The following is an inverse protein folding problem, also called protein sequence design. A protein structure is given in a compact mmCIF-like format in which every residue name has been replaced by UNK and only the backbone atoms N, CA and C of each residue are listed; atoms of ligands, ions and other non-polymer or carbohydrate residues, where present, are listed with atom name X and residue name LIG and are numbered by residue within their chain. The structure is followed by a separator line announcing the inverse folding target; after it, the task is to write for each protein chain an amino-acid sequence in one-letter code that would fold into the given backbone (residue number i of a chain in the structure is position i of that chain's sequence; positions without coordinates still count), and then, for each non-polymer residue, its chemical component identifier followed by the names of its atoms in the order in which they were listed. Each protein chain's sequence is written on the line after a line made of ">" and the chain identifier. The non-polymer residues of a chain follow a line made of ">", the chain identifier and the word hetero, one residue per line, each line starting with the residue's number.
data_IF_338049108447
#
_entry.id   IF_338049108447
#
_cell.length_a   1.000
_cell.length_b   1.000
_cell.length_c   1.000
_cell.angle_alpha   90.00
_cell.angle_beta   90.00
_cell.angle_gamma   90.00
#
_symmetry.space_group_name_H-M   'P 1'
#
loop_
_entity.id
_entity.type
_entity.pdbx_description
1 polymer ?
#
# COMPACT_ATOMS: atom_id res chain seq x y z
N UNK A 1 -36.96 -12.51 -9.86
CA UNK A 1 -36.60 -12.32 -8.69
C UNK A 1 -34.97 -13.08 -9.10
N UNK A 2 -34.15 -12.71 -8.69
CA UNK A 2 -32.58 -13.64 -9.08
C UNK A 2 -32.50 -14.54 -7.73
N UNK A 3 -32.78 -15.69 -8.01
CA UNK A 3 -32.18 -16.50 -6.78
C UNK A 3 -30.05 -16.70 -6.67
N UNK A 4 -30.29 -16.02 -5.49
CA UNK A 4 -28.99 -16.52 -5.24
C UNK A 4 -28.71 -17.99 -4.55
N UNK A 5 -27.93 -18.71 -5.54
CA UNK A 5 -27.05 -19.58 -5.32
C UNK A 5 -25.62 -19.24 -4.86
N UNK A 6 -25.39 -19.49 -3.64
CA UNK A 6 -23.92 -18.99 -2.93
C UNK A 6 -22.86 -19.99 -3.26
N UNK A 7 -22.59 -20.21 -4.56
CA UNK A 7 -21.39 -21.25 -4.79
C UNK A 7 -20.48 -20.97 -4.48
N UNK A 8 -19.44 -21.23 -3.09
CA UNK A 8 -18.54 -20.95 -2.64
C UNK A 8 -17.58 -20.04 -3.07
N UNK A 9 -17.17 -19.09 -1.93
CA UNK A 9 -16.20 -17.92 -1.74
C UNK A 9 -14.98 -18.18 -2.39
N UNK A 10 -14.33 -17.22 -3.19
CA UNK A 10 -12.59 -17.81 -3.49
C UNK A 10 -11.85 -17.43 -2.55
N UNK A 11 -10.40 -18.37 -2.25
CA UNK A 11 -9.69 -18.42 -1.16
C UNK A 11 -9.12 -16.72 -0.92
N UNK A 12 -9.01 -16.66 0.34
CA UNK A 12 -9.20 -15.29 0.42
C UNK A 12 -7.28 -14.61 0.46
N UNK A 13 -6.51 -16.01 0.04
CA UNK A 13 -4.95 -15.74 -0.06
C UNK A 13 -4.82 -15.46 -1.49
N UNK A 14 -5.53 -15.76 -2.19
CA UNK A 14 -5.70 -14.93 -3.87
C UNK A 14 -5.63 -13.58 -3.68
N UNK A 15 -6.94 -12.81 -2.97
CA UNK A 15 -7.33 -12.00 -3.33
C UNK A 15 -6.08 -10.70 -2.32
N UNK A 16 -5.07 -11.13 -1.54
CA UNK A 16 -4.01 -9.73 -1.42
C UNK A 16 -3.30 -9.67 -2.76
N UNK A 17 -3.37 -10.58 -3.69
CA UNK A 17 -2.36 -10.49 -5.08
C UNK A 17 -3.28 -9.13 -5.62
N UNK A 18 -4.43 -8.81 -5.84
CA UNK A 18 -5.11 -7.43 -6.20
C UNK A 18 -4.64 -6.28 -5.58
N UNK A 19 -4.41 -6.34 -4.37
CA UNK A 19 -3.85 -5.17 -3.51
C UNK A 19 -2.15 -4.66 -4.67
N UNK A 20 -1.62 -5.67 -4.55
CA UNK A 20 -0.44 -5.62 -5.13
C UNK A 20 -0.66 -4.64 -7.18
N UNK A 21 -1.56 -5.41 -7.44
CA UNK A 21 -2.52 -4.92 -8.91
C UNK A 21 -2.89 -3.41 -8.27
N UNK A 22 -3.88 -2.99 -7.62
CA UNK A 22 -4.10 -1.53 -7.62
C UNK A 22 -3.37 -1.03 -7.27
N UNK A 23 -2.23 -1.17 -6.64
CA UNK A 23 -1.24 -0.13 -6.05
C UNK A 23 -0.22 0.01 -7.52
N UNK A 24 -0.29 -1.32 -8.52
CA UNK A 24 0.81 -0.83 -9.53
C UNK A 24 0.17 -0.44 -10.81
N UNK A 25 -0.94 -0.57 -11.24
CA UNK A 25 -1.79 0.74 -11.73
C UNK A 25 -1.81 1.80 -11.27
N UNK A 26 -1.74 2.19 -9.98
CA UNK A 26 -2.13 3.29 -9.68
C UNK A 26 -1.08 4.29 -9.96
N UNK A 27 0.43 3.63 -10.14
CA UNK A 27 1.73 3.98 -10.18
C UNK A 27 2.15 4.56 -11.83
N UNK A 28 0.81 3.89 -12.78
CA UNK A 28 0.45 4.27 -14.26
C UNK A 28 -0.25 4.89 -14.54
N UNK A 29 -1.03 6.00 -13.57
CA UNK A 29 -1.82 6.92 -14.07
C UNK A 29 -1.58 7.65 -14.86
N UNK A 30 -2.46 7.97 -16.26
CA UNK A 30 -2.17 9.33 -17.08
C UNK A 30 -3.12 9.87 -16.97
N UNK A 31 -3.15 11.70 -16.96
CA UNK A 31 -1.55 11.99 -17.59
C UNK A 31 -0.59 12.05 -16.28
N UNK A 32 1.07 11.81 -16.31
CA UNK A 32 1.44 10.76 -16.18
C UNK A 32 2.08 11.54 -14.85
N UNK A 33 1.52 12.45 -14.38
CA UNK A 33 2.18 13.05 -13.15
C UNK A 33 1.14 13.41 -12.10
N UNK A 34 0.81 12.32 -11.23
CA UNK A 34 0.04 12.63 -9.56
C UNK A 34 1.00 12.80 -8.65
N UNK A 35 0.97 14.35 -8.38
CA UNK A 35 1.93 14.83 -7.15
C UNK A 35 0.96 13.98 -5.69
N UNK A 36 0.36 13.29 -5.88
CA UNK A 36 -0.56 12.71 -5.05
C UNK A 36 -0.94 11.16 -5.12
N UNK A 37 -0.22 10.45 -5.64
CA UNK A 37 -0.52 9.21 -5.27
C UNK A 37 0.14 8.56 -4.31
N UNK A 38 -1.12 8.57 -3.60
CA UNK A 38 -1.49 7.49 -1.62
C UNK A 38 -2.63 6.97 -2.59
N UNK A 39 -2.08 5.96 -3.26
CA UNK A 39 -3.10 5.14 -3.63
C UNK A 39 -1.79 3.61 -3.60
N UNK A 40 -1.17 3.50 -2.62
CA UNK A 40 -0.77 2.59 -1.21
C UNK A 40 -2.39 2.30 -0.54
N UNK A 41 -2.51 0.91 -1.08
CA UNK A 41 -3.76 0.70 -0.54
C UNK A 41 -3.49 -0.13 0.49
N UNK A 42 -3.93 -0.74 1.53
CA UNK A 42 -3.65 -2.11 2.37
C UNK A 42 -4.56 -2.59 2.20
N UNK A 43 -4.57 -3.70 2.96
CA UNK A 43 -5.55 -5.22 2.34
C UNK A 43 -6.06 -4.55 4.32
N UNK A 44 -7.58 -4.48 3.58
CA UNK A 44 -8.26 -4.98 4.68
C UNK A 44 -9.21 -6.03 4.67
N UNK A 45 -8.76 -6.55 5.80
CA UNK A 45 -9.87 -7.67 6.35
C UNK A 45 -11.34 -7.35 6.51
N UNK A 46 -11.92 -6.17 7.29
CA UNK A 46 -13.16 -5.99 7.18
C UNK A 46 -14.00 -5.78 5.92
N UNK A 47 -12.89 -5.02 5.23
CA UNK A 47 -13.50 -4.53 3.95
C UNK A 47 -13.89 -5.43 2.91
N UNK A 48 -13.14 -6.20 3.66
CA UNK A 48 -13.11 -7.63 2.51
C UNK A 48 -14.55 -8.38 2.80
N UNK A 49 -14.59 -8.36 4.48
CA UNK A 49 -15.71 -9.04 5.09
C UNK A 49 -16.98 -8.82 4.31
N UNK A 50 -17.07 -7.24 4.15
CA UNK A 50 -17.94 -6.15 3.58
C UNK A 50 -18.34 -6.38 2.32
N UNK A 51 -17.10 -6.51 1.23
CA UNK A 51 -17.16 -6.73 -0.05
C UNK A 51 -17.69 -7.87 -0.46
N UNK A 52 -17.95 -9.21 0.65
CA UNK A 52 -18.52 -10.86 0.52
C UNK A 52 -20.01 -10.51 0.96
N UNK A 53 -19.96 -9.63 1.92
CA UNK A 53 -21.84 -10.31 2.05
C UNK A 53 -22.43 -9.03 1.11
N UNK A 54 -21.72 -8.06 0.57
CA UNK A 54 -22.09 -7.60 -0.94
C UNK A 54 -22.51 -8.63 -2.14
N UNK A 55 -21.13 -9.16 -2.38
CA UNK A 55 -21.43 -9.87 -3.21
C UNK A 55 -22.10 -11.09 -3.05
N UNK A 56 -22.81 -11.49 -2.47
CA UNK A 56 -23.41 -12.69 -1.71
C UNK A 56 -25.29 -12.16 -2.10
N UNK A 57 -25.92 -10.67 -2.49
CA UNK A 57 -26.88 -10.04 -2.72
C UNK A 57 -27.13 -10.09 -4.67
N UNK A 58 -25.69 -10.67 -4.74
CA UNK A 58 -25.80 -10.40 -6.39
C UNK A 58 -26.46 -9.36 -7.42
N UNK A 59 -25.96 -8.58 -6.56
CA UNK A 59 -26.64 -7.31 -7.18
C UNK A 59 -25.26 -6.26 -7.94
N UNK A 60 -25.45 -6.00 -9.16
CA UNK A 60 -24.32 -5.12 -9.74
C UNK A 60 -24.54 -3.77 -9.47
N UNK A 61 -25.16 -3.00 -8.27
CA UNK A 61 -26.08 -2.21 -8.19
C UNK A 61 -24.37 -1.06 -6.96
N UNK A 62 -24.98 -0.23 -6.55
CA UNK A 62 -24.17 0.21 -5.30
C UNK A 62 -24.45 -0.25 -3.88
N UNK A 63 -24.41 -0.70 -2.70
CA UNK A 63 -24.79 -0.86 -1.68
C UNK A 63 -25.22 0.34 -0.96
N UNK A 64 -26.67 0.36 -0.48
CA UNK A 64 -27.21 0.97 0.50
C UNK A 64 -26.13 1.19 1.46
N UNK A 65 -26.20 2.86 1.73
CA UNK A 65 -25.12 3.48 2.61
C UNK A 65 -25.06 3.20 4.36
N UNK A 66 -26.11 2.11 4.85
CA UNK A 66 -26.05 1.63 6.18
C UNK A 66 -25.46 0.20 5.98
N UNK A 67 -24.60 -0.39 5.06
CA UNK A 67 -24.21 -1.27 5.13
C UNK A 67 -23.18 -1.59 6.17
N UNK A 68 -22.11 -0.32 6.84
CA UNK A 68 -21.10 -0.07 7.38
C UNK A 68 -21.38 0.69 8.55
N UNK A 69 -20.26 0.49 9.25
CA UNK A 69 -20.37 1.57 10.63
C UNK A 69 -19.41 2.89 10.28
N UNK A 70 -18.21 2.81 8.82
CA UNK A 70 -17.51 3.66 8.48
C UNK A 70 -18.31 4.60 7.44
N UNK A 71 -18.24 6.34 8.01
CA UNK A 71 -19.43 6.90 7.44
C UNK A 71 -18.95 7.11 5.79
N UNK A 72 -18.33 6.47 5.62
CA UNK A 72 -17.98 6.77 3.97
C UNK A 72 -16.93 5.34 3.29
N UNK A 73 -17.29 4.79 2.53
CA UNK A 73 -17.01 3.74 1.59
C UNK A 73 -17.45 3.51 0.24
N UNK A 74 -16.29 3.97 -0.66
CA UNK A 74 -16.44 3.68 -2.00
C UNK A 74 -16.71 2.02 -2.05
N UNK A 75 -17.21 2.18 -3.36
CA UNK A 75 -17.68 0.57 -4.14
C UNK A 75 -17.62 0.44 -5.46
N UNK A 76 -16.23 -0.31 -5.85
CA UNK A 76 -16.37 -1.00 -7.59
C UNK A 76 -17.27 -2.12 -7.49
N UNK A 77 -18.09 -2.70 -8.65
CA UNK A 77 -18.96 -3.25 -8.70
C UNK A 77 -18.87 -3.88 -10.31
N UNK A 78 -18.81 -5.06 -10.74
CA UNK A 78 -19.03 -5.80 -11.71
C UNK A 78 -19.31 -6.97 -12.15
N UNK A 79 -20.03 -7.11 -12.84
CA UNK A 79 -20.46 -8.70 -13.42
C UNK A 79 -20.42 -9.05 -14.41
N UNK A 80 -19.66 -10.48 -14.50
CA UNK A 80 -19.03 -11.03 -15.66
C UNK A 80 -19.67 -12.23 -16.00
N UNK A 81 -19.62 -12.60 -17.19
CA UNK A 81 -19.80 -14.08 -17.52
C UNK A 81 -18.71 -15.21 -16.93
N UNK A 82 -19.22 -16.24 -16.16
CA UNK A 82 -18.29 -17.31 -15.31
C UNK A 82 -17.23 -17.72 -16.24
N UNK A 83 -16.26 -17.86 -16.08
CA UNK A 83 -14.68 -18.30 -16.80
C UNK A 83 -14.50 -16.98 -17.62
N UNK A 84 -15.35 -16.06 -18.15
CA UNK A 84 -14.93 -15.07 -19.29
C UNK A 84 -13.72 -14.13 -18.42
N UNK A 85 -14.16 -13.70 -17.27
CA UNK A 85 -13.21 -12.59 -16.73
C UNK A 85 -11.83 -13.33 -15.52
N UNK A 86 -10.91 -13.08 -14.91
CA UNK A 86 -10.21 -13.04 -14.03
C UNK A 86 -10.58 -11.64 -13.03
N UNK A 87 -9.98 -11.98 -11.83
CA UNK A 87 -10.01 -10.57 -10.84
C UNK A 87 -9.30 -9.80 -11.45
N UNK A 88 -8.10 -9.50 -11.95
CA UNK A 88 -7.22 -9.04 -12.64
C UNK A 88 -7.45 -8.40 -13.90
N UNK A 89 -8.27 -9.03 -14.66
CA UNK A 89 -8.62 -8.38 -16.20
C UNK A 89 -10.00 -7.35 -15.42
N UNK A 90 -10.68 -7.48 -14.35
CA UNK A 90 -11.54 -6.88 -13.97
C UNK A 90 -11.46 -5.36 -13.54
N UNK A 91 -10.07 -5.32 -12.79
CA UNK A 91 -9.50 -4.38 -12.14
C UNK A 91 -8.75 -3.83 -13.48
N UNK A 92 -8.21 -4.74 -14.78
CA UNK A 92 -7.38 -3.56 -15.30
C UNK A 92 -8.73 -3.00 -16.45
N UNK A 93 -10.07 -3.62 -16.56
CA UNK A 93 -10.69 -3.31 -17.41
C UNK A 93 -11.33 -1.62 -16.07
N UNK A 94 -11.54 -1.76 -15.06
CA UNK A 94 -11.78 -0.50 -14.73
C UNK A 94 -10.89 0.44 -14.16
N UNK A 95 -9.26 0.38 -14.19
CA UNK A 95 -8.31 1.18 -15.00
C UNK A 95 -8.39 1.74 -16.28
N UNK A 96 -8.84 0.80 -17.15
CA UNK A 96 -9.13 1.08 -18.49
C UNK A 96 -10.20 2.43 -18.62
N UNK A 97 -11.28 2.44 -17.66
CA UNK A 97 -12.04 3.28 -18.06
C UNK A 97 -11.88 4.46 -18.13
N UNK A 98 -10.69 4.98 -17.41
CA UNK A 98 -9.70 6.24 -17.23
C UNK A 98 -9.36 6.78 -18.82
N UNK A 99 -9.09 5.94 -19.98
CA UNK A 99 -8.91 6.63 -20.80
C UNK A 99 -10.12 7.42 -21.57
N UNK A 100 -11.39 7.23 -20.48
CA UNK A 100 -12.75 8.00 -21.25
C UNK A 100 -12.85 9.29 -20.64
N UNK A 101 -12.26 9.75 -19.45
CA UNK A 101 -11.88 10.02 -18.38
C UNK A 101 -11.13 11.90 -18.68
N UNK A 102 -11.71 12.90 -19.06
CA UNK A 102 -11.34 14.18 -19.41
C UNK A 102 -10.78 14.91 -17.70
N UNK A 103 -9.44 14.69 -17.62
CA UNK A 103 -9.20 14.45 -16.23
C UNK A 103 -9.17 16.13 -15.82
N UNK A 104 -8.75 17.54 -17.00
CA UNK A 104 -8.70 18.88 -16.46
C UNK A 104 -9.57 19.26 -16.48
N UNK A 105 -11.53 18.43 -17.20
CA UNK A 105 -12.95 18.96 -16.58
C UNK A 105 -13.06 18.05 -15.59
N UNK A 106 -12.68 17.27 -15.27
CA UNK A 106 -13.35 16.17 -14.21
C UNK A 106 -14.45 15.58 -14.58
N UNK A 107 -14.80 15.33 -16.08
CA UNK A 107 -15.73 15.21 -16.52
C UNK A 107 -15.43 13.64 -17.64
N UNK A 108 -15.99 12.35 -17.27
CA UNK A 108 -17.00 11.34 -18.20
C UNK A 108 -17.29 11.84 -19.52
N UNK A 109 -16.75 10.96 -20.57
CA UNK A 109 -17.17 10.98 -21.67
C UNK A 109 -19.45 10.48 -21.55
N UNK A 110 -19.75 11.20 -22.10
CA UNK A 110 -21.60 11.11 -21.61
C UNK A 110 -21.88 9.38 -21.57
N UNK A 111 -21.26 8.42 -22.57
CA UNK A 111 -21.68 6.96 -22.10
C UNK A 111 -21.07 6.43 -22.23
N UNK A 112 -19.58 6.76 -21.18
CA UNK A 112 -18.43 5.52 -20.86
C UNK A 112 -18.77 6.01 -19.01
N UNK A 113 -18.75 4.99 -18.59
CA UNK A 113 -18.08 4.76 -17.25
C UNK A 113 -16.63 4.90 -16.97
N UNK A 114 -16.87 6.06 -15.89
CA UNK A 114 -15.01 6.41 -15.42
C UNK A 114 -15.13 6.02 -13.84
N UNK A 115 -16.21 6.13 -13.39
CA UNK A 115 -16.17 6.04 -11.72
C UNK A 115 -15.70 4.57 -11.15
N UNK A 116 -15.40 3.53 -11.47
CA UNK A 116 -14.39 2.87 -10.96
C UNK A 116 -13.35 2.89 -11.20
N UNK A 117 -12.43 3.89 -12.58
CA UNK A 117 -11.37 4.31 -12.40
C UNK A 117 -11.53 5.54 -11.61
N UNK A 118 -11.81 6.71 -11.12
CA UNK A 118 -11.69 7.42 -10.44
C UNK A 118 -11.47 6.93 -8.95
N UNK A 119 -12.56 5.88 -7.98
CA UNK A 119 -12.40 5.24 -7.11
C UNK A 119 -11.28 4.59 -6.94
N UNK A 120 -10.72 3.44 -8.01
CA UNK A 120 -9.53 3.19 -7.94
C UNK A 120 -7.78 3.74 -7.83
N UNK A 121 -8.06 5.03 -8.66
CA UNK A 121 -7.26 5.77 -8.11
C UNK A 121 -7.22 6.77 -7.55
N UNK A 122 -8.60 6.92 -6.68
CA UNK A 122 -8.75 8.22 -5.00
C UNK A 122 -7.90 8.37 -4.47
N UNK A 123 -6.73 9.15 -4.35
CA UNK A 123 -5.83 9.66 -3.34
C UNK A 123 -5.97 9.54 -2.11
N UNK A 124 -7.45 9.79 -1.81
CA UNK A 124 -7.97 9.77 0.00
C UNK A 124 -8.11 8.03 -0.25
N UNK A 125 -8.31 6.83 -0.65
CA UNK A 125 -8.71 5.81 -0.45
C UNK A 125 -7.32 4.85 -0.43
N UNK A 126 -6.78 4.72 0.96
CA UNK A 126 -5.68 3.93 1.98
C UNK A 126 -6.13 2.61 2.01
N UNK A 127 -7.33 2.15 1.94
CA UNK A 127 -7.38 0.69 2.29
C UNK A 127 -8.80 0.36 0.90
N UNK A 128 -8.05 -1.63 0.81
CA UNK A 128 -9.26 -1.79 -0.02
C UNK A 128 -9.36 -3.31 0.30
N UNK A 129 -10.46 -3.61 0.72
CA UNK A 129 -10.89 -5.19 0.67
C UNK A 129 -12.02 -5.60 -0.69
N UNK A 130 -11.74 -6.88 -0.92
CA UNK A 130 -12.18 -7.81 -2.59
C UNK A 130 -12.96 -8.50 -2.08
N UNK A 131 -14.20 -9.06 -2.63
CA UNK A 131 -14.27 -10.49 -2.42
C UNK A 131 -14.99 -10.43 -4.44
N UNK A 132 -15.34 -12.34 -4.99
CA UNK A 132 -16.22 -12.62 -5.90
C UNK A 132 -16.73 -13.65 -5.66
N UNK A 133 -18.01 -13.66 -5.84
CA UNK A 133 -19.07 -14.58 -5.70
C UNK A 133 -19.65 -15.09 -7.28
N UNK A 134 -20.21 -16.01 -7.16
CA UNK A 134 -20.84 -16.49 -8.27
C UNK A 134 -22.66 -16.30 -7.68
N UNK A 135 -23.30 -16.46 -8.92
CA UNK A 135 -24.46 -15.66 -8.97
C UNK A 135 -25.41 -16.40 -9.99
N UNK A 136 -26.36 -16.84 -9.78
CA UNK A 136 -27.16 -17.46 -10.54
C UNK A 136 -28.34 -16.27 -11.11
N UNK A 137 -28.11 -15.77 -12.81
CA UNK A 137 -29.17 -15.03 -12.90
C UNK A 137 -29.74 -15.45 -14.58
N UNK A 138 -31.18 -15.52 -14.19
CA UNK A 138 -31.45 -16.39 -15.69
C UNK A 138 -31.26 -17.16 -16.08
N UNK A 139 -30.96 -18.10 -15.23
CA UNK A 139 -30.50 -19.45 -15.67
C UNK A 139 -28.79 -19.29 -16.21
N UNK A 140 -28.52 -18.63 -16.10
CA UNK A 140 -26.93 -18.20 -16.41
C UNK A 140 -25.85 -17.96 -15.17
N UNK A 141 -25.22 -18.78 -15.10
CA UNK A 141 -23.63 -18.37 -13.94
C UNK A 141 -23.13 -17.34 -14.14
N UNK A 142 -23.11 -16.17 -13.58
CA UNK A 142 -22.32 -15.28 -13.46
C UNK A 142 -21.66 -15.10 -12.52
N UNK A 143 -20.07 -14.19 -12.47
CA UNK A 143 -19.30 -13.94 -11.28
C UNK A 143 -19.67 -12.60 -11.07
N UNK A 144 -20.03 -11.45 -9.66
CA UNK A 144 -19.60 -10.37 -9.22
C UNK A 144 -18.22 -10.54 -8.90
N UNK A 145 -18.29 -9.49 -9.10
CA UNK A 145 -16.78 -9.00 -8.64
C UNK A 145 -16.79 -7.68 -7.85
N UNK A 146 -16.49 -7.13 -6.53
CA UNK A 146 -16.70 -6.35 -5.93
C UNK A 146 -16.04 -6.03 -4.63
N UNK A 147 -15.23 -4.46 -4.85
CA UNK A 147 -14.20 -4.22 -4.05
C UNK A 147 -14.71 -2.68 -3.51
N UNK A 148 -14.50 -2.83 -1.91
CA UNK A 148 -14.75 -1.74 -1.01
C UNK A 148 -13.32 -0.88 -0.83
N UNK A 149 -13.87 0.30 -0.94
CA UNK A 149 -12.63 1.11 -0.60
C UNK A 149 -12.99 2.24 0.57
N UNK A 150 -11.74 2.56 1.34
CA UNK A 150 -11.64 3.36 2.79
C UNK A 150 -10.48 4.34 2.60
N UNK A 151 -11.03 5.84 3.26
CA UNK A 151 -11.93 6.28 2.71
C UNK A 151 -12.32 6.56 1.41
N UNK A 152 -13.68 6.22 1.20
CA UNK A 152 -14.62 6.00 -0.06
C UNK A 152 -14.17 7.13 -0.59
N UNK A 153 -14.03 7.23 -2.67
CA UNK A 153 -13.62 8.30 -3.15
C UNK A 153 -15.07 8.57 -4.34
N UNK A 154 -14.71 8.71 -5.22
CA UNK A 154 -15.51 9.83 -5.91
C UNK A 154 -16.60 10.87 -5.40
N UNK A 155 -16.11 11.70 -4.59
CA UNK A 155 -16.96 12.67 -3.89
C UNK A 155 -17.45 13.71 -5.05
N UNK A 156 -18.44 14.44 -4.74
CA UNK A 156 -19.13 15.51 -5.86
C UNK A 156 -19.59 16.99 -4.76
N UNK A 157 -18.81 17.61 -5.59
CA UNK A 157 -19.18 19.24 -4.55
C UNK A 157 -19.92 20.22 -5.70
N UNK A 158 -21.11 20.72 -5.25
CA UNK A 158 -21.88 21.58 -5.86
C UNK A 158 -22.21 20.38 -7.89
N UNK A 159 -22.11 19.71 -7.35
CA UNK A 159 -22.53 18.57 -8.72
C UNK A 159 -21.59 18.01 -9.59
N UNK A 160 -20.22 18.76 -8.80
CA UNK A 160 -19.03 18.53 -10.22
C UNK A 160 -18.22 17.15 -9.00
N UNK A 161 -17.89 16.65 -9.93
CA UNK A 161 -16.63 15.43 -9.31
C UNK A 161 -15.17 16.15 -9.21
N UNK A 162 -14.91 15.57 -7.50
CA UNK A 162 -13.65 15.93 -7.05
C UNK A 162 -12.68 15.19 -8.08
N UNK A 163 -11.67 16.08 -8.34
CA UNK A 163 -10.67 15.35 -8.80
C UNK A 163 -10.42 13.74 -8.33
N UNK A 164 -9.49 12.94 -8.75
CA UNK A 164 -9.87 11.77 -8.09
C UNK A 164 -7.78 12.08 -7.48
N UNK A 165 -6.90 12.40 -8.05
CA UNK A 165 -5.78 13.05 -7.28
C UNK A 165 -5.67 14.39 -7.71
N UNK A 166 -4.23 14.61 -7.52
CA UNK A 166 -3.54 15.97 -7.96
C UNK A 166 -2.25 15.89 -8.93
N UNK A 167 -2.10 16.70 -9.56
CA UNK A 167 -1.65 16.30 -10.60
C UNK A 167 0.20 17.26 -10.22
N UNK A 168 1.48 16.25 -10.01
CA UNK A 168 2.59 17.31 -10.03
C UNK A 168 3.57 16.06 -9.85
N UNK A 169 4.88 16.71 -9.40
CA UNK A 169 6.67 15.71 -8.98
C UNK A 169 5.65 14.34 -7.90
N UNK A 170 6.19 13.15 -7.81
CA UNK A 170 5.71 11.91 -7.08
C UNK A 170 6.33 12.07 -5.68
N UNK A 171 5.73 11.93 -4.65
CA UNK A 171 5.46 12.08 -3.63
C UNK A 171 5.86 13.21 -3.16
N UNK A 172 5.42 14.19 -3.57
CA UNK A 172 6.08 16.21 -3.11
C UNK A 172 5.15 16.04 -2.28
N UNK A 173 3.89 15.73 -2.05
CA UNK A 173 2.46 15.72 -1.18
C UNK A 173 2.19 14.87 -0.04
N UNK A 174 3.33 13.92 0.09
CA UNK A 174 3.56 13.11 1.29
C UNK A 174 3.20 13.69 2.47
N UNK A 175 2.58 13.37 3.42
CA UNK A 175 1.94 13.54 4.89
C UNK A 175 3.21 13.04 5.79
N UNK A 176 3.15 13.88 6.93
CA UNK A 176 4.47 13.45 7.97
C UNK A 176 4.00 11.78 8.32
N UNK A 177 2.83 11.31 8.32
CA UNK A 177 2.62 10.13 8.92
C UNK A 177 2.88 9.50 7.63
N UNK A 178 3.31 9.70 6.38
CA UNK A 178 2.85 8.62 4.95
C UNK A 178 4.37 9.12 4.05
N UNK A 179 5.65 9.31 4.91
CA UNK A 179 6.73 10.25 4.64
C UNK A 179 7.15 9.59 3.73
N UNK A 180 7.42 8.51 3.76
CA UNK A 180 8.21 7.42 2.30
C UNK A 180 7.34 7.52 1.25
N UNK A 181 8.69 7.36 0.23
CA UNK A 181 8.45 7.66 -1.90
C UNK A 181 8.67 6.02 -2.10
N UNK A 182 7.87 5.07 -1.85
CA UNK A 182 7.81 4.00 -2.55
C UNK A 182 8.30 3.93 -3.99
N UNK A 183 9.17 3.63 -4.70
CA UNK A 183 8.86 3.17 -6.15
C UNK A 183 9.28 2.21 -6.33
N UNK A 184 8.58 1.53 -7.65
CA UNK A 184 8.80 0.30 -8.34
C UNK A 184 10.10 -0.03 -8.75
N UNK A 185 10.55 -0.59 -9.02
CA UNK A 185 11.57 -1.27 -9.95
C UNK A 185 12.01 -1.02 -11.13
N UNK A 186 11.03 -0.44 -12.25
CA UNK A 186 11.38 0.55 -12.93
C UNK A 186 11.49 1.92 -12.39
N UNK A 187 11.63 2.60 -11.33
CA UNK A 187 12.20 3.89 -10.65
C UNK A 187 11.14 5.01 -11.70
N UNK A 188 10.19 5.00 -12.42
CA UNK A 188 9.24 5.76 -12.63
C UNK A 188 7.81 5.30 -11.72
N UNK A 189 7.40 6.34 -11.30
CA UNK A 189 6.42 6.67 -10.35
C UNK A 189 7.06 7.11 -9.13
N UNK A 190 6.27 7.04 -7.74
CA UNK A 190 6.25 7.31 -6.61
C UNK A 190 5.24 6.96 -6.31
N UNK A 191 4.70 6.12 -4.94
CA UNK A 191 3.71 6.56 -4.17
C UNK A 191 4.19 6.53 -2.81
N UNK A 192 3.11 7.39 -1.79
CA UNK A 192 3.37 7.71 -0.50
C UNK A 192 2.95 6.67 0.17
N UNK A 193 4.04 6.16 1.30
CA UNK A 193 3.80 5.21 2.24
C UNK A 193 4.36 5.55 3.27
N UNK A 194 3.84 4.46 5.05
CA UNK A 194 4.54 4.96 5.96
C UNK A 194 5.82 3.77 5.77
N UNK A 195 7.16 4.77 5.87
CA UNK A 195 8.05 4.12 5.86
C UNK A 195 8.86 3.06 7.06
N UNK A 196 8.71 1.46 6.30
CA UNK A 196 8.69 0.56 7.21
C UNK A 196 10.26 0.55 8.00
N UNK A 197 10.93 1.62 7.70
CA UNK A 197 11.69 2.28 8.54
C UNK A 197 11.56 3.87 8.52
N UNK A 198 11.48 4.45 9.59
CA UNK A 198 11.26 5.82 9.54
C UNK A 198 12.66 6.79 9.42
N UNK A 199 13.80 5.74 9.91
CA UNK A 199 14.85 6.43 10.22
C UNK A 199 15.31 6.24 9.12
N UNK A 200 15.25 5.77 7.71
CA UNK A 200 15.83 5.64 6.36
C UNK A 200 17.02 5.63 6.44
N UNK A 201 18.01 4.23 7.55
CA UNK A 201 18.70 4.08 7.54
C UNK A 201 19.13 2.57 7.97
N UNK A 202 19.64 1.64 7.67
CA UNK A 202 19.99 -0.27 8.32
C UNK A 202 21.44 -0.05 8.59
N UNK A 203 21.04 -1.21 10.19
CA UNK A 203 22.08 -1.43 10.61
C UNK A 203 23.04 -2.67 9.62
N UNK A 204 23.98 -3.09 9.99
CA UNK A 204 24.74 -3.97 9.34
C UNK A 204 23.85 -5.18 10.21
N UNK A 205 24.86 -6.47 9.89
CA UNK A 205 24.27 -7.76 10.21
C UNK A 205 24.34 -8.21 11.80
N UNK A 206 24.88 -7.15 12.32
CA UNK A 206 25.64 -6.64 14.11
C UNK A 206 24.88 -6.06 15.04
N UNK A 207 23.81 -5.17 14.21
CA UNK A 207 23.18 -4.22 14.93
C UNK A 207 21.84 -4.11 14.81
N UNK A 208 21.02 -3.55 15.83
CA UNK A 208 19.95 -3.43 15.92
C UNK A 208 19.60 -1.90 15.81
N UNK A 209 18.10 -1.38 14.73
CA UNK A 209 18.07 -0.09 15.10
C UNK A 209 16.94 0.48 16.18
N UNK A 210 17.41 1.21 16.53
CA UNK A 210 16.71 2.09 17.41
C UNK A 210 15.82 2.72 17.12
N UNK A 211 14.42 2.55 16.85
CA UNK A 211 13.78 3.22 15.75
C UNK A 211 13.56 5.01 16.33
N UNK A 212 13.75 4.87 17.91
CA UNK A 212 12.94 6.54 18.46
C UNK A 212 14.34 7.01 18.26
N UNK A 213 15.50 6.72 18.14
CA UNK A 213 16.55 7.71 18.05
C UNK A 213 17.38 7.78 16.87
N UNK A 214 16.99 6.65 15.83
CA UNK A 214 17.60 6.26 14.95
C UNK A 214 19.25 6.52 14.80
N UNK A 215 19.43 5.50 15.98
CA UNK A 215 20.81 5.10 15.78
C UNK A 215 20.76 3.55 15.78
N UNK A 216 21.96 2.77 15.41
CA UNK A 216 22.22 1.51 15.76
C UNK A 216 22.92 1.72 16.76
N UNK A 217 22.76 0.31 17.78
CA UNK A 217 22.91 -0.43 18.63
C UNK A 217 23.75 -1.68 18.22
N UNK A 218 25.05 -1.46 18.52
CA UNK A 218 25.68 -2.94 17.75
C UNK A 218 26.03 -4.03 18.58
N UNK A 219 26.01 -5.00 18.39
CA UNK A 219 25.91 -6.43 19.34
C UNK A 219 27.41 -6.51 19.67
N UNK A 220 27.80 -6.76 20.54
CA UNK A 220 29.20 -6.92 21.19
C UNK A 220 30.32 -7.08 20.02
N UNK A 221 31.39 -6.34 20.11
CA UNK A 221 32.80 -6.21 19.42
C UNK A 221 32.31 -5.75 18.05
N UNK A 222 31.21 -5.13 17.65
CA UNK A 222 31.08 -4.57 16.57
C UNK A 222 31.04 -2.88 16.82
N UNK A 223 31.41 -2.19 16.20
CA UNK A 223 31.32 -0.30 16.36
C UNK A 223 30.94 0.22 15.16
N UNK A 224 30.91 1.48 14.99
CA UNK A 224 30.27 2.65 14.19
C UNK A 224 28.70 2.46 13.49
N UNK A 225 28.68 3.44 13.35
CA UNK A 225 27.57 4.32 13.10
C UNK A 225 26.65 3.05 12.81
N UNK A 226 26.78 2.17 11.97
CA UNK A 226 25.90 0.99 11.30
C UNK A 226 26.08 -0.43 11.90
N UNK A 227 27.02 -0.27 12.67
CA UNK A 227 27.92 -1.57 12.93
C UNK A 227 28.50 -2.69 11.97
N UNK A 228 28.86 -2.04 11.03
CA UNK A 228 29.79 -3.29 10.39
C UNK A 228 31.15 -3.00 10.69
N UNK A 229 32.11 -2.15 11.40
CA UNK A 229 33.02 -2.39 11.64
C UNK A 229 33.27 -3.28 13.05
N UNK A 230 33.94 -4.27 13.00
CA UNK A 230 34.52 -5.33 14.08
C UNK A 230 35.34 -4.47 14.86
N UNK A 231 35.46 -4.75 16.14
CA UNK A 231 36.12 -4.05 17.25
C UNK A 231 37.70 -4.75 17.04
N UNK A 232 38.57 -4.08 16.95
CA UNK A 232 39.89 -4.44 17.06
C UNK A 232 41.03 -3.52 17.60
N UNK A 233 41.71 -3.59 19.09
CA UNK A 233 42.42 -2.97 19.35
C UNK A 233 43.89 -3.57 19.71
N UNK A 234 44.84 -3.22 19.73
CA UNK A 234 46.27 -3.62 20.41
C UNK A 234 46.06 -3.39 21.84
N UNK A 235 46.07 -4.24 22.79
CA UNK A 235 46.53 -3.67 24.11
C UNK A 235 47.65 -3.54 24.68
N UNK A 236 48.98 -2.96 24.75
CA UNK A 236 50.25 -2.95 24.95
C UNK A 236 49.95 -3.82 26.80
N UNK A 237 49.85 -2.63 27.54
CA UNK A 237 49.84 -2.63 28.79
C UNK A 237 48.08 -2.40 29.76
N UNK A 238 47.34 -4.00 29.12
CA UNK A 238 45.91 -4.08 29.49
C UNK A 238 45.37 -5.44 28.53
N UNK A 239 44.03 -5.71 29.01
CA UNK A 239 43.20 -6.69 28.03
C UNK A 239 42.47 -6.14 27.07
N UNK A 240 42.19 -6.56 25.76
CA UNK A 240 41.14 -5.85 25.16
C UNK A 240 39.40 -6.04 25.22
N UNK A 241 38.65 -4.82 25.94
CA UNK A 241 36.92 -4.95 26.09
C UNK A 241 36.58 -5.33 24.79
N UNK A 242 36.02 -6.84 24.17
CA UNK A 242 34.86 -6.80 23.30
C UNK A 242 33.97 -5.76 23.75
N UNK A 243 32.95 -5.82 24.48
CA UNK A 243 32.16 -5.35 24.68
C UNK A 243 31.70 -3.77 24.57
N UNK A 244 33.13 -2.71 25.23
CA UNK A 244 33.49 -1.00 25.35
C UNK A 244 34.25 -0.88 24.14
N UNK A 245 34.54 -1.99 23.43
CA UNK A 245 35.85 -2.03 22.14
C UNK A 245 37.00 -0.75 22.45
N UNK A 246 37.41 -1.21 23.64
CA UNK A 246 38.62 -0.49 24.05
C UNK A 246 39.28 -1.30 25.00
N UNK A 247 40.56 -0.37 25.00
CA UNK A 247 41.47 -1.44 25.87
C UNK A 247 41.57 -0.95 28.02
N UNK A 248 40.98 -2.02 28.66
CA UNK A 248 41.32 -1.99 30.14
C UNK A 248 42.54 -2.15 30.52
N UNK A 249 43.09 -0.82 30.94
CA UNK A 249 44.21 -0.82 31.37
C UNK A 249 44.65 -1.25 32.92
N UNK A 250 46.46 -1.88 32.89
CA UNK A 250 46.46 -2.51 34.24
C UNK A 250 47.16 -0.64 34.63
N UNK A 251 46.81 -1.16 35.99
CA UNK A 251 47.22 0.24 37.26
C UNK A 251 48.50 0.77 37.02
N UNK A 252 48.22 1.30 36.42
CA UNK A 252 49.47 2.91 36.05
C UNK A 252 49.73 2.96 34.73
N UNK A 253 49.29 2.34 33.99
CA UNK A 253 48.82 2.41 32.34
C UNK A 253 47.56 3.79 32.23
N UNK A 254 47.64 4.33 31.11
CA UNK A 254 45.97 5.30 30.23
C UNK A 254 46.59 5.72 28.85
N UNK A 255 45.43 5.90 28.33
CA UNK A 255 45.90 6.94 27.18
C UNK A 255 46.10 5.53 26.01
N UNK A 256 47.32 6.75 25.44
CA UNK A 256 48.28 5.76 24.08
C UNK A 256 49.38 4.99 24.77
N UNK A 257 49.60 4.78 26.20
CA UNK A 257 50.10 4.11 26.48
C UNK A 257 49.92 2.80 27.42
N UNK A 258 48.61 2.91 26.81
CA UNK A 258 47.79 1.09 27.45
C UNK A 258 47.08 0.51 25.93
N UNK A 259 46.66 1.20 24.98
CA UNK A 259 46.17 0.72 23.41
C UNK A 259 47.60 1.61 22.69
N UNK A 260 47.78 -0.04 21.89
CA UNK A 260 48.81 0.30 20.70
C UNK A 260 48.03 0.95 19.87
N UNK A 261 48.91 1.57 18.97
CA UNK A 261 48.73 2.40 17.74
C UNK A 261 47.97 1.69 16.35
#
# INVERSE_FOLDING_TARGET
>A
MAVSIVIKSQNKKHLSKIVALDNRLCSRVSPMIPTFSRCLQEWSKELADLAERWAAQCDPGAPPRQLSSFRHIGWNTQLSATGVASFTNIIESWFNEGQHLNYSAGQCEETRACKRYTQLVWATSSHVGCASQLCLRNNTVWKIFVCAYYPGGNWEVNGQLVLPYKTGQYCSLCTSSMSGCFKLWDHIGGLCEVPKNPCRMNCGQHGHLNVSLCQCQCDLGFTGRFCQVRCSAQCVHGHFKLEECSCQCDIGYGGPGCAGQ
#
